data_IF_277636867726
#
_entry.id   IF_277636867726
#
_cell.length_a   1.000
_cell.length_b   1.000
_cell.length_c   1.000
_cell.angle_alpha   90.00
_cell.angle_beta   90.00
_cell.angle_gamma   90.00
#
_symmetry.space_group_name_H-M   'P 1'
#
loop_
_entity.id
_entity.type
_entity.pdbx_description
1 polymer ?
#
# COMPACT_ATOMS: atom_id res chain seq x y z
N UNK A 1 43.94 -11.72 -58.38
CA UNK A 1 43.09 -11.46 -58.89
C UNK A 1 43.64 -10.96 -60.73
N UNK A 2 42.87 -11.30 -61.41
CA UNK A 2 43.05 -10.61 -63.04
C UNK A 2 41.75 -10.08 -63.51
N UNK A 3 40.59 -10.07 -63.51
CA UNK A 3 39.78 -9.00 -63.62
C UNK A 3 38.51 -8.95 -62.57
N UNK A 4 37.55 -8.07 -62.47
CA UNK A 4 36.63 -8.18 -62.07
C UNK A 4 35.75 -6.85 -63.24
N UNK A 5 34.66 -7.88 -62.73
CA UNK A 5 32.80 -6.93 -63.36
C UNK A 5 31.62 -6.61 -62.48
N UNK A 6 30.96 -5.55 -62.68
CA UNK A 6 30.30 -5.21 -61.99
C UNK A 6 28.81 -4.79 -62.82
N UNK A 7 27.82 -5.42 -62.96
CA UNK A 7 26.37 -4.86 -63.23
C UNK A 7 25.44 -4.23 -61.91
N UNK A 8 25.33 -3.38 -61.51
CA UNK A 8 25.05 -2.35 -60.73
C UNK A 8 23.77 -3.25 -61.08
N UNK A 9 22.56 -2.50 -62.04
CA UNK A 9 21.60 -3.06 -62.44
C UNK A 9 20.82 -4.26 -61.85
N UNK A 10 21.72 -5.38 -62.24
CA UNK A 10 21.74 -6.82 -61.72
C UNK A 10 21.84 -7.20 -60.40
N UNK A 11 22.91 -6.87 -59.67
CA UNK A 11 23.33 -6.48 -58.16
C UNK A 11 24.72 -8.00 -58.38
N UNK A 12 25.01 -8.29 -59.89
CA UNK A 12 26.19 -9.03 -60.07
C UNK A 12 27.57 -8.13 -60.02
N UNK A 13 28.57 -9.34 -59.47
CA UNK A 13 30.17 -9.01 -59.61
C UNK A 13 30.58 -10.39 -60.17
N UNK A 14 31.32 -10.31 -61.09
CA UNK A 14 32.08 -11.22 -61.67
C UNK A 14 33.39 -11.16 -61.33
N UNK A 15 34.14 -12.00 -61.08
CA UNK A 15 35.74 -11.83 -60.34
C UNK A 15 36.53 -13.17 -61.25
N UNK A 16 37.64 -12.81 -61.81
CA UNK A 16 37.75 -13.87 -62.20
C UNK A 16 39.70 -14.07 -61.67
N UNK A 17 40.26 -15.09 -61.05
CA UNK A 17 41.34 -15.37 -60.49
C UNK A 17 42.37 -16.04 -61.22
N UNK A 18 43.56 -15.82 -61.31
CA UNK A 18 44.37 -17.32 -61.70
C UNK A 18 45.65 -17.15 -60.44
N UNK A 19 46.38 -18.43 -60.19
CA UNK A 19 47.63 -18.56 -59.67
C UNK A 19 48.46 -19.14 -61.11
N UNK A 20 49.72 -19.32 -60.57
CA UNK A 20 50.53 -19.77 -61.85
C UNK A 20 51.53 -20.19 -61.05
N UNK A 21 51.91 -21.55 -61.17
CA UNK A 21 52.87 -22.82 -60.85
C UNK A 21 51.92 -23.67 -60.01
N UNK A 22 52.43 -25.11 -59.91
CA UNK A 22 52.19 -26.19 -59.18
C UNK A 22 51.80 -26.01 -57.48
N UNK A 23 52.65 -25.08 -56.88
CA UNK A 23 52.93 -24.51 -55.76
C UNK A 23 51.90 -23.83 -55.42
N UNK A 24 51.44 -23.27 -56.42
CA UNK A 24 50.70 -21.73 -55.57
C UNK A 24 48.88 -22.77 -56.21
N UNK A 25 48.76 -23.87 -56.58
CA UNK A 25 47.50 -24.21 -56.64
C UNK A 25 46.47 -24.31 -55.14
N UNK A 26 45.25 -24.02 -55.37
CA UNK A 26 44.66 -24.18 -54.27
C UNK A 26 44.40 -25.82 -54.75
N UNK A 27 44.93 -25.94 -53.46
CA UNK A 27 45.21 -27.97 -52.83
C UNK A 27 44.28 -28.13 -51.39
N UNK A 28 43.86 -27.01 -51.10
CA UNK A 28 43.28 -27.50 -49.86
C UNK A 28 42.32 -26.23 -49.14
N UNK A 29 41.09 -27.32 -48.61
CA UNK A 29 39.96 -26.42 -48.27
C UNK A 29 40.56 -24.66 -47.85
N UNK A 30 39.95 -23.72 -47.93
CA UNK A 30 40.48 -22.68 -47.50
C UNK A 30 39.24 -21.52 -47.47
N UNK A 31 39.40 -20.31 -46.98
CA UNK A 31 39.09 -18.98 -47.65
C UNK A 31 39.22 -17.97 -48.68
N UNK A 32 38.70 -18.80 -49.58
CA UNK A 32 38.94 -17.81 -50.81
C UNK A 32 39.02 -16.57 -51.20
N UNK A 33 38.03 -16.11 -50.98
CA UNK A 33 37.42 -14.76 -51.19
C UNK A 33 36.66 -14.24 -49.73
N UNK A 34 37.30 -12.25 -49.36
CA UNK A 34 36.27 -12.02 -48.46
C UNK A 34 36.01 -10.80 -49.07
N UNK A 35 34.41 -10.70 -49.04
CA UNK A 35 33.04 -9.63 -49.88
C UNK A 35 33.35 -8.42 -48.19
N UNK A 36 33.41 -7.45 -48.92
CA UNK A 36 33.17 -6.22 -47.75
C UNK A 36 32.30 -5.17 -48.53
N UNK A 37 31.11 -5.20 -47.40
CA UNK A 37 29.80 -4.34 -48.23
C UNK A 37 29.55 -3.21 -47.08
N UNK A 38 28.95 -2.23 -47.53
CA UNK A 38 28.34 -1.06 -46.21
C UNK A 38 27.12 -1.14 -46.50
N UNK A 39 26.04 -1.36 -45.57
CA UNK A 39 24.58 -1.10 -45.63
C UNK A 39 24.30 0.40 -45.96
N UNK A 40 22.94 0.53 -46.90
CA UNK A 40 22.70 2.32 -46.54
C UNK A 40 21.95 2.39 -45.28
N UNK A 41 22.35 3.60 -44.77
CA UNK A 41 21.54 4.06 -43.86
C UNK A 41 19.73 3.67 -43.60
N UNK A 42 19.00 3.51 -42.85
CA UNK A 42 17.77 3.96 -42.54
C UNK A 42 16.88 2.59 -43.54
N UNK A 43 17.91 1.49 -43.93
CA UNK A 43 16.64 0.76 -44.66
C UNK A 43 16.30 -0.55 -43.77
N UNK A 44 15.27 -1.24 -43.94
CA UNK A 44 15.10 -2.26 -43.59
C UNK A 44 14.65 -3.25 -44.78
N UNK A 45 14.60 -4.83 -44.84
CA UNK A 45 14.62 -5.88 -45.55
C UNK A 45 15.19 -6.99 -45.44
N UNK A 46 15.66 -7.98 -46.17
CA UNK A 46 16.79 -8.85 -46.58
C UNK A 46 17.22 -8.45 -47.59
N UNK A 47 18.61 -8.80 -47.36
CA UNK A 47 19.11 -9.24 -48.71
C UNK A 47 20.34 -10.40 -48.58
N UNK A 48 20.02 -11.21 -50.02
CA UNK A 48 20.39 -12.28 -49.95
C UNK A 48 22.09 -12.07 -51.07
N UNK A 49 22.89 -12.65 -50.45
CA UNK A 49 24.67 -12.60 -51.22
C UNK A 49 24.96 -14.01 -51.38
N UNK A 50 24.97 -14.67 -52.71
CA UNK A 50 25.15 -15.88 -53.22
C UNK A 50 26.21 -16.08 -54.11
N UNK A 51 26.56 -17.24 -54.11
CA UNK A 51 27.41 -17.38 -55.20
C UNK A 51 26.84 -18.40 -56.60
N UNK A 52 26.47 -17.19 -57.35
CA UNK A 52 25.37 -17.85 -58.80
C UNK A 52 26.33 -19.10 -59.95
N UNK A 53 27.44 -19.01 -59.67
CA UNK A 53 28.30 -19.68 -61.07
C UNK A 53 29.65 -19.22 -60.24
N UNK A 54 30.74 -20.60 -59.98
CA UNK A 54 31.79 -20.86 -59.85
C UNK A 54 32.52 -22.11 -60.87
N UNK A 55 33.43 -21.33 -61.79
CA UNK A 55 33.88 -22.57 -62.52
C UNK A 55 35.53 -22.12 -62.32
N UNK A 56 36.07 -23.42 -61.84
CA UNK A 56 37.51 -24.08 -61.93
C UNK A 56 38.24 -24.71 -63.30
N UNK A 57 39.46 -23.59 -63.40
CA UNK A 57 39.67 -24.47 -64.63
C UNK A 57 41.49 -24.23 -64.42
N UNK A 58 42.16 -25.84 -64.84
CA UNK A 58 43.16 -25.92 -65.08
C UNK A 58 43.63 -26.86 -66.31
N UNK A 59 44.66 -26.82 -66.99
CA UNK A 59 45.15 -27.33 -67.99
C UNK A 59 44.14 -27.48 -69.25
N UNK A 60 43.44 -26.14 -69.55
CA UNK A 60 42.50 -25.61 -70.38
C UNK A 60 40.88 -26.83 -70.19
N UNK A 61 40.93 -27.51 -69.16
CA UNK A 61 39.76 -28.55 -68.88
C UNK A 61 38.85 -27.22 -67.93
N UNK A 62 37.59 -27.02 -67.95
CA UNK A 62 36.71 -26.44 -66.61
C UNK A 62 35.87 -27.59 -65.90
N UNK A 63 35.45 -27.13 -64.51
CA UNK A 63 34.57 -28.08 -63.81
C UNK A 63 34.17 -26.84 -63.61
N UNK A 64 32.66 -26.92 -63.63
CA UNK A 64 31.68 -26.25 -62.23
C UNK A 64 31.95 -26.68 -60.63
N UNK A 65 32.32 -25.68 -59.88
CA UNK A 65 31.92 -26.46 -58.40
C UNK A 65 30.47 -26.32 -58.03
N UNK A 66 29.90 -26.52 -57.13
CA UNK A 66 28.81 -26.87 -56.29
C UNK A 66 29.05 -25.59 -55.50
N UNK A 67 27.99 -24.52 -55.74
CA UNK A 67 27.31 -23.26 -55.01
C UNK A 67 25.84 -23.47 -54.25
N UNK A 68 25.17 -24.66 -54.07
CA UNK A 68 24.06 -24.79 -53.49
C UNK A 68 24.04 -24.22 -52.28
N UNK A 69 24.97 -24.65 -51.61
CA UNK A 69 25.22 -24.01 -49.93
C UNK A 69 26.16 -22.52 -50.05
N UNK A 70 26.24 -21.93 -51.44
CA UNK A 70 27.32 -20.91 -51.27
C UNK A 70 26.27 -19.35 -51.01
N UNK A 71 25.31 -19.56 -49.84
CA UNK A 71 24.25 -18.30 -49.60
C UNK A 71 24.55 -18.08 -48.54
N UNK A 72 24.34 -16.40 -48.20
CA UNK A 72 24.27 -15.98 -46.71
C UNK A 72 23.22 -14.74 -47.20
N UNK A 73 21.81 -15.03 -46.17
CA UNK A 73 20.88 -14.13 -45.97
C UNK A 73 21.05 -13.29 -44.44
N UNK A 74 20.83 -12.11 -44.76
CA UNK A 74 21.07 -10.69 -44.20
C UNK A 74 19.94 -10.23 -43.95
N UNK A 75 19.02 -10.47 -42.86
CA UNK A 75 18.12 -9.63 -42.62
C UNK A 75 18.36 -8.45 -41.20
N UNK A 76 17.91 -7.51 -42.09
CA UNK A 76 17.89 -6.01 -41.95
C UNK A 76 16.18 -5.49 -40.75
N UNK A 77 16.70 -5.50 -39.58
CA UNK A 77 15.77 -5.16 -39.05
C UNK A 77 15.99 -3.31 -39.09
N UNK A 78 14.94 -2.72 -38.28
CA UNK A 78 14.55 -1.51 -37.63
C UNK A 78 14.66 -0.97 -36.43
N UNK A 79 14.78 -0.66 -35.67
CA UNK A 79 14.87 -0.50 -34.69
C UNK A 79 13.17 -0.01 -33.65
N UNK A 80 12.49 -0.52 -32.67
CA UNK A 80 11.56 -0.27 -32.53
C UNK A 80 11.56 0.58 -31.51
N UNK A 81 10.51 2.22 -31.47
CA UNK A 81 10.33 3.08 -30.77
C UNK A 81 9.01 3.29 -30.08
N UNK A 82 8.59 2.58 -30.10
CA UNK A 82 6.56 2.38 -30.17
C UNK A 82 6.61 2.98 -28.64
N UNK A 83 7.67 1.95 -27.64
CA UNK A 83 7.58 2.05 -26.41
C UNK A 83 7.75 3.21 -26.10
N UNK A 84 8.73 3.91 -26.89
CA UNK A 84 10.04 4.84 -26.12
C UNK A 84 8.60 6.43 -26.31
N UNK A 85 8.00 5.95 -27.59
CA UNK A 85 6.87 7.27 -28.11
C UNK A 85 6.12 7.18 -26.83
N UNK A 86 5.52 5.85 -26.78
CA UNK A 86 4.29 6.12 -26.08
C UNK A 86 4.50 6.52 -24.16
N UNK A 87 5.96 6.10 -24.01
CA UNK A 87 6.42 6.54 -22.87
C UNK A 87 6.80 7.98 -22.61
N UNK A 88 7.27 8.61 -23.56
CA UNK A 88 7.32 10.55 -23.74
C UNK A 88 5.91 10.76 -23.59
N UNK A 89 4.88 10.41 -24.58
CA UNK A 89 3.21 10.75 -24.48
C UNK A 89 3.04 10.67 -22.78
N UNK A 90 2.85 9.92 -22.49
CA UNK A 90 2.97 9.58 -20.72
C UNK A 90 3.50 10.46 -19.61
N UNK A 91 4.50 10.62 -19.84
CA UNK A 91 5.44 11.54 -19.04
C UNK A 91 4.75 13.06 -19.40
N UNK A 92 4.85 13.35 -20.74
CA UNK A 92 4.75 14.65 -21.07
C UNK A 92 3.20 14.95 -19.99
N UNK A 93 2.12 14.52 -20.42
CA UNK A 93 0.65 14.72 -20.09
C UNK A 93 0.96 14.37 -18.38
N UNK A 94 1.76 13.61 -17.44
CA UNK A 94 2.01 13.77 -16.21
C UNK A 94 2.76 15.58 -16.19
N UNK A 95 3.67 15.47 -16.84
CA UNK A 95 4.06 17.11 -16.26
C UNK A 95 3.15 18.17 -16.60
N UNK A 96 2.58 17.85 -17.56
CA UNK A 96 1.54 18.84 -18.18
C UNK A 96 0.32 19.01 -16.85
N UNK A 97 0.11 17.93 -16.14
CA UNK A 97 -1.17 18.22 -15.19
C UNK A 97 -0.61 17.97 -14.03
N UNK A 98 0.72 17.90 -13.83
CA UNK A 98 1.45 18.36 -12.26
C UNK A 98 1.34 19.93 -11.61
N UNK A 99 0.59 20.10 -11.04
CA UNK A 99 0.47 21.71 -10.35
C UNK A 99 1.91 21.76 -9.52
N UNK A 100 2.74 22.85 -9.80
CA UNK A 100 4.11 23.24 -9.22
C UNK A 100 3.65 24.10 -7.84
N UNK A 101 4.87 23.55 -6.86
CA UNK A 101 4.66 24.82 -5.67
C UNK A 101 5.21 24.41 -4.62
N UNK A 102 4.78 24.64 -3.48
CA UNK A 102 5.29 24.64 -1.97
C UNK A 102 4.16 23.95 -0.80
N UNK A 103 3.04 23.68 -1.28
CA UNK A 103 2.08 22.97 -0.65
C UNK A 103 1.77 21.73 -0.98
N UNK A 104 1.35 21.12 -0.25
CA UNK A 104 0.34 19.42 0.27
C UNK A 104 0.00 19.37 -1.36
N UNK A 105 0.03 18.34 -1.94
CA UNK A 105 -0.14 17.88 -3.35
C UNK A 105 -0.07 18.53 -4.16
N UNK A 106 1.20 19.45 -4.03
CA UNK A 106 1.76 19.65 -5.34
C UNK A 106 3.42 19.16 -5.53
N UNK A 107 3.71 19.38 -6.69
CA UNK A 107 5.01 19.20 -6.94
C UNK A 107 6.20 20.17 -6.63
N UNK A 108 7.75 20.08 -6.30
CA UNK A 108 8.60 20.77 -6.15
C UNK A 108 9.08 21.18 -7.74
N UNK A 109 8.96 22.41 -8.06
CA UNK A 109 9.39 23.69 -9.37
C UNK A 109 11.04 22.01 -9.94
N UNK A 110 12.00 21.96 -9.32
CA UNK A 110 12.88 21.26 -9.44
C UNK A 110 12.81 19.71 -10.61
N UNK A 111 11.63 19.05 -9.45
CA UNK A 111 11.52 17.88 -9.48
C UNK A 111 10.64 17.50 -11.10
N UNK A 112 9.93 18.74 -11.30
CA UNK A 112 9.28 18.97 -12.81
C UNK A 112 10.38 19.29 -14.02
N UNK A 113 11.13 20.18 -13.69
CA UNK A 113 12.29 20.75 -14.36
C UNK A 113 13.18 19.45 -14.87
N UNK A 114 13.35 18.75 -13.68
CA UNK A 114 14.00 17.47 -13.66
C UNK A 114 13.29 16.02 -14.65
N UNK A 115 12.29 16.17 -14.63
CA UNK A 115 11.05 15.19 -15.48
C UNK A 115 10.96 15.87 -16.83
N UNK A 116 11.43 16.90 -17.70
CA UNK A 116 11.11 17.78 -18.46
C UNK A 116 12.30 17.66 -19.57
N UNK A 117 13.25 18.01 -18.23
CA UNK A 117 14.83 16.97 -19.50
C UNK A 117 14.98 15.70 -19.63
N UNK A 118 14.05 14.93 -18.70
CA UNK A 118 14.83 13.95 -19.17
C UNK A 118 13.56 13.07 -20.43
N UNK A 119 12.57 13.97 -20.49
CA UNK A 119 11.67 14.13 -21.36
C UNK A 119 12.68 14.40 -22.69
N UNK A 120 13.12 15.17 -22.96
CA UNK A 120 13.77 16.10 -23.94
C UNK A 120 14.89 14.94 -24.38
N UNK A 121 15.45 14.29 -23.24
CA UNK A 121 16.81 13.26 -23.89
C UNK A 121 16.33 12.26 -24.33
N UNK A 122 15.32 11.77 -23.72
CA UNK A 122 14.75 10.38 -24.15
C UNK A 122 13.69 11.21 -26.02
N UNK A 123 13.26 11.96 -26.02
CA UNK A 123 13.17 12.75 -27.42
C UNK A 123 14.13 12.73 -28.51
N UNK A 124 15.14 13.00 -28.11
CA UNK A 124 16.58 13.20 -29.28
C UNK A 124 16.77 11.95 -29.28
N UNK A 125 16.98 11.10 -28.33
CA UNK A 125 17.13 9.42 -28.99
C UNK A 125 15.99 8.72 -29.92
N UNK A 126 14.50 9.06 -29.40
CA UNK A 126 13.53 9.03 -30.48
C UNK A 126 13.18 9.25 -31.54
N UNK A 127 13.93 10.81 -31.80
CA UNK A 127 14.42 11.13 -33.80
C UNK A 127 15.22 11.08 -34.00
N UNK A 128 16.36 10.09 -33.67
CA UNK A 128 17.61 9.70 -33.57
C UNK A 128 17.42 8.86 -35.00
N UNK A 129 17.18 8.80 -36.33
CA UNK A 129 17.71 7.55 -36.81
C UNK A 129 18.41 7.23 -37.14
N UNK A 130 19.52 7.36 -36.38
CA UNK A 130 20.40 6.18 -36.19
C UNK A 130 20.45 5.35 -35.20
N UNK A 131 19.59 5.99 -34.36
CA UNK A 131 19.74 5.14 -32.97
C UNK A 131 19.60 3.54 -32.79
N UNK A 132 20.59 3.33 -32.07
CA UNK A 132 20.69 1.70 -31.90
C UNK A 132 19.42 1.17 -30.94
N UNK A 133 18.58 -0.30 -31.38
CA UNK A 133 18.26 -0.75 -30.13
C UNK A 133 18.33 -0.19 -28.41
N UNK A 134 19.33 -0.78 -28.39
CA UNK A 134 20.04 -0.10 -26.74
C UNK A 134 19.88 1.13 -26.46
N UNK A 135 20.09 2.04 -27.67
CA UNK A 135 20.10 3.28 -27.20
C UNK A 135 18.90 3.52 -26.95
N UNK A 136 17.85 3.06 -27.61
CA UNK A 136 16.41 3.44 -27.19
C UNK A 136 15.70 2.92 -25.81
N UNK A 137 16.21 1.61 -25.55
CA UNK A 137 16.22 0.61 -24.62
C UNK A 137 16.31 1.74 -23.50
N UNK A 138 17.61 1.49 -23.10
CA UNK A 138 18.50 3.17 -22.31
C UNK A 138 17.66 4.33 -21.89
N UNK A 139 16.93 4.91 -22.63
CA UNK A 139 16.34 5.98 -22.65
C UNK A 139 15.01 5.66 -22.63
N UNK A 140 14.46 4.51 -22.40
CA UNK A 140 13.46 4.31 -22.44
C UNK A 140 13.29 3.95 -20.64
N UNK A 141 14.36 3.47 -20.19
CA UNK A 141 14.47 3.05 -18.84
C UNK A 141 14.41 4.32 -18.25
N UNK A 142 15.67 5.19 -18.62
CA UNK A 142 16.10 6.38 -17.72
C UNK A 142 14.57 7.42 -17.35
N UNK A 143 14.04 7.18 -18.80
CA UNK A 143 12.31 8.08 -18.90
C UNK A 143 11.54 7.74 -17.32
N UNK A 144 11.38 6.07 -17.79
CA UNK A 144 10.12 5.57 -16.71
C UNK A 144 11.35 5.58 -15.09
N UNK A 145 12.64 5.67 -14.87
CA UNK A 145 12.69 6.13 -13.59
C UNK A 145 12.78 7.34 -12.93
N UNK A 146 12.88 8.76 -13.52
CA UNK A 146 12.44 9.51 -13.93
C UNK A 146 11.27 10.14 -13.67
N UNK A 147 10.25 9.50 -14.34
CA UNK A 147 8.70 9.21 -13.92
C UNK A 147 8.49 8.77 -12.68
N UNK A 148 9.25 7.70 -12.41
CA UNK A 148 8.84 7.13 -10.87
C UNK A 148 9.86 8.43 -9.73
N UNK A 149 10.72 8.84 -10.20
CA UNK A 149 11.00 9.42 -8.82
C UNK A 149 10.40 10.92 -8.76
N UNK A 150 9.68 11.47 -10.53
CA UNK A 150 8.87 12.40 -10.56
C UNK A 150 7.79 12.55 -9.52
N UNK A 151 6.72 11.04 -9.41
CA UNK A 151 5.64 10.83 -8.70
C UNK A 151 5.95 10.76 -7.80
N UNK A 152 7.24 10.10 -6.91
CA UNK A 152 7.62 10.15 -5.27
C UNK A 152 8.07 12.32 -5.10
N UNK A 153 7.65 12.68 -5.69
CA UNK A 153 8.46 13.84 -5.12
C UNK A 153 7.27 15.18 -4.64
N UNK A 154 5.87 14.51 -4.84
CA UNK A 154 4.56 15.03 -4.37
C UNK A 154 4.80 15.38 -3.02
N UNK A 155 4.68 16.64 -2.58
CA UNK A 155 4.82 17.60 -1.43
C UNK A 155 3.64 16.71 -0.43
N UNK A 156 3.94 16.07 1.00
CA UNK A 156 3.13 15.16 1.31
C UNK A 156 1.90 16.26 2.18
N UNK A 157 0.62 15.23 2.12
CA UNK A 157 -0.34 16.37 2.80
C UNK A 157 -0.25 16.24 4.09
N UNK A 158 0.04 17.08 5.01
CA UNK A 158 0.33 16.97 6.46
C UNK A 158 -1.04 16.08 6.89
N UNK A 159 -1.62 14.69 7.27
CA UNK A 159 -2.62 13.78 8.09
C UNK A 159 -2.78 14.83 9.22
N UNK A 160 -4.14 15.34 9.45
CA UNK A 160 -4.47 15.62 10.66
C UNK A 160 -4.16 15.07 12.13
N UNK A 161 -3.59 15.18 12.84
CA UNK A 161 -3.62 14.11 14.19
C UNK A 161 -4.98 13.58 14.06
N UNK A 162 -4.97 12.40 14.77
CA UNK A 162 -6.05 11.87 15.51
C UNK A 162 -6.31 12.57 17.32
N UNK A 163 -7.55 13.54 17.49
CA UNK A 163 -7.57 13.92 18.84
C UNK A 163 -8.25 12.81 19.75
N UNK A 164 -7.39 12.70 20.24
CA UNK A 164 -7.47 11.16 21.66
C UNK A 164 -8.54 12.25 23.19
N UNK A 165 -8.50 13.72 23.31
CA UNK A 165 -8.89 14.21 24.48
C UNK A 165 -10.21 13.67 24.84
N UNK A 166 -11.05 13.76 24.23
CA UNK A 166 -12.27 13.11 24.64
C UNK A 166 -12.43 11.88 24.70
N UNK A 167 -11.74 10.52 24.22
CA UNK A 167 -11.04 9.41 24.73
C UNK A 167 -10.80 9.50 25.72
N UNK A 168 -9.79 10.13 26.12
CA UNK A 168 -8.93 9.94 27.36
C UNK A 168 -9.64 10.38 28.43
N UNK A 169 -10.14 11.32 28.70
CA UNK A 169 -11.18 11.89 29.35
C UNK A 169 -12.50 11.25 29.63
N UNK A 170 -13.13 10.48 29.19
CA UNK A 170 -13.82 9.28 28.90
C UNK A 170 -13.63 8.12 29.70
N UNK A 171 -12.37 7.71 29.58
CA UNK A 171 -11.56 6.47 29.82
C UNK A 171 -11.16 6.98 31.48
N UNK A 172 -10.83 8.36 31.61
CA UNK A 172 -10.36 8.69 32.94
C UNK A 172 -11.82 8.84 34.28
N UNK A 173 -12.71 9.08 33.57
CA UNK A 173 -14.19 9.30 34.47
C UNK A 173 -14.62 7.89 34.95
N UNK A 174 -14.34 7.16 33.58
CA UNK A 174 -15.17 5.37 33.51
C UNK A 174 -14.01 4.69 34.71
N UNK A 175 -13.03 5.21 34.77
CA UNK A 175 -12.27 4.40 36.13
C UNK A 175 -12.06 4.62 36.90
N UNK A 176 -12.66 6.12 37.30
CA UNK A 176 -13.17 6.63 38.31
C UNK A 176 -14.38 6.03 39.28
N UNK A 177 -15.33 6.04 38.34
CA UNK A 177 -16.57 5.20 38.38
C UNK A 177 -16.24 3.71 39.12
N UNK A 178 -15.18 2.96 38.16
CA UNK A 178 -15.15 1.68 38.85
C UNK A 178 -14.75 1.51 39.96
N UNK A 179 -13.51 2.15 40.03
CA UNK A 179 -12.48 2.37 41.73
C UNK A 179 -13.24 2.23 42.69
N UNK A 180 -14.24 3.54 42.98
CA UNK A 180 -14.94 3.90 43.65
C UNK A 180 -16.31 2.39 43.74
N UNK A 181 -16.40 1.90 42.52
CA UNK A 181 -17.78 0.88 42.76
C UNK A 181 -17.50 -0.20 43.94
N UNK A 182 -17.94 -0.49 45.02
CA UNK A 182 -18.68 -1.91 45.57
C UNK A 182 -18.37 -3.18 44.77
N UNK A 183 -18.27 -4.16 44.57
CA UNK A 183 -18.62 -5.30 44.25
C UNK A 183 -19.79 -6.13 45.19
N UNK A 184 -21.18 -6.35 45.12
CA UNK A 184 -21.81 -7.16 45.68
C UNK A 184 -23.36 -7.91 45.51
N UNK A 185 -23.92 -8.13 46.17
CA UNK A 185 -25.55 -8.04 46.24
C UNK A 185 -26.57 -7.01 46.91
N UNK A 186 -25.89 -6.27 47.69
CA UNK A 186 -26.55 -5.43 48.87
C UNK A 186 -26.84 -4.10 48.31
N UNK A 187 -27.53 -3.47 48.86
CA UNK A 187 -27.85 -1.98 48.54
C UNK A 187 -26.80 -0.93 48.96
N UNK A 188 -26.52 -0.18 47.92
CA UNK A 188 -25.64 0.75 47.40
C UNK A 188 -24.11 0.07 46.68
N UNK A 189 -24.21 -1.85 46.38
CA UNK A 189 -23.52 -2.47 45.55
C UNK A 189 -23.84 -2.53 44.22
N UNK A 190 -22.67 -2.86 43.39
CA UNK A 190 -22.93 -3.39 42.03
C UNK A 190 -22.64 -4.58 41.67
N UNK A 191 -23.71 -5.22 41.34
CA UNK A 191 -23.24 -6.97 40.69
C UNK A 191 -21.49 -6.62 40.09
N UNK A 192 -21.35 -8.02 40.76
CA UNK A 192 -19.98 -8.02 40.40
C UNK A 192 -19.48 -8.28 38.82
N UNK A 193 -20.80 -8.88 38.09
CA UNK A 193 -20.62 -8.99 36.50
C UNK A 193 -20.79 -7.71 35.41
N UNK A 194 -21.32 -6.71 36.10
CA UNK A 194 -21.94 -5.36 35.87
C UNK A 194 -20.43 -4.52 36.01
N UNK A 195 -19.38 -4.75 36.80
CA UNK A 195 -18.44 -4.11 36.98
C UNK A 195 -17.21 -5.09 36.40
N UNK A 196 -17.13 -6.17 35.81
CA UNK A 196 -16.41 -6.68 34.89
C UNK A 196 -17.10 -5.95 33.80
N UNK A 197 -17.99 -6.11 32.68
CA UNK A 197 -18.39 -5.73 31.94
C UNK A 197 -17.81 -3.96 31.62
N UNK A 198 -18.38 -3.09 33.03
CA UNK A 198 -17.71 -1.93 32.76
C UNK A 198 -15.89 -1.95 32.54
N UNK A 199 -15.66 -2.63 33.11
CA UNK A 199 -13.99 -3.31 33.35
C UNK A 199 -13.62 -3.39 31.27
N UNK A 200 -14.08 -4.22 30.95
CA UNK A 200 -14.07 -5.16 29.50
C UNK A 200 -14.50 -3.67 28.46
N UNK A 201 -15.56 -2.60 28.86
CA UNK A 201 -15.56 -1.42 28.12
C UNK A 201 -14.66 -0.21 27.86
N UNK A 202 -13.59 -0.47 29.48
CA UNK A 202 -12.46 0.62 29.51
C UNK A 202 -11.02 0.06 28.54
N UNK A 203 -10.97 -1.23 28.89
CA UNK A 203 -9.72 -1.59 28.46
C UNK A 203 -9.74 -1.67 27.02
N UNK A 204 -11.19 -2.06 26.02
CA UNK A 204 -11.80 -1.42 24.70
C UNK A 204 -11.75 0.04 24.57
N UNK A 205 -11.97 0.80 25.09
CA UNK A 205 -11.83 2.19 24.78
C UNK A 205 -10.16 2.23 25.00
N UNK A 206 -9.08 1.90 25.64
CA UNK A 206 -7.76 1.75 26.06
C UNK A 206 -7.34 1.34 25.06
N UNK A 207 -7.50 0.19 24.62
CA UNK A 207 -7.00 0.06 22.75
C UNK A 207 -7.46 0.72 21.71
N UNK A 208 -8.12 1.27 21.97
CA UNK A 208 -8.09 2.35 20.42
C UNK A 208 -7.20 3.66 21.22
N UNK A 209 -7.09 4.14 22.05
CA UNK A 209 -6.72 5.10 23.05
C UNK A 209 -4.60 4.90 22.41
N UNK A 210 -4.54 3.74 22.34
CA UNK A 210 -3.29 3.31 22.73
C UNK A 210 -3.06 2.70 20.94
N UNK A 211 -4.09 2.93 19.78
CA UNK A 211 -3.70 2.55 18.52
C UNK A 211 -3.09 3.44 17.57
N UNK A 212 -1.70 3.49 17.45
CA UNK A 212 -1.19 4.40 15.87
C UNK A 212 -1.93 4.36 14.82
N UNK A 213 -2.88 4.11 14.66
CA UNK A 213 -3.40 3.99 13.46
C UNK A 213 -5.03 3.76 13.40
N UNK A 214 -5.73 3.88 14.79
CA UNK A 214 -7.20 4.65 14.89
C UNK A 214 -7.14 5.75 14.46
N UNK A 215 -8.53 5.87 13.43
CA UNK A 215 -8.79 6.95 12.78
C UNK A 215 -9.93 8.00 13.68
N UNK A 216 -10.09 9.12 13.42
CA UNK A 216 -10.77 10.15 14.38
C UNK A 216 -12.34 9.50 14.38
N UNK A 217 -13.33 8.67 13.50
CA UNK A 217 -14.35 8.11 13.89
C UNK A 217 -14.25 6.35 14.82
N UNK A 218 -13.30 6.40 14.47
CA UNK A 218 -12.77 4.88 15.64
C UNK A 218 -12.76 5.43 17.00
N UNK A 219 -11.77 6.72 16.88
CA UNK A 219 -11.67 7.05 18.83
C UNK A 219 -13.34 7.63 19.22
N UNK A 220 -13.65 8.52 18.25
CA UNK A 220 -14.97 9.06 18.80
C UNK A 220 -16.14 7.93 18.89
N UNK A 221 -16.23 6.70 17.86
CA UNK A 221 -17.16 5.74 18.37
C UNK A 221 -16.68 5.17 19.64
N UNK A 222 -15.12 4.98 19.70
CA UNK A 222 -14.92 4.11 21.05
C UNK A 222 -15.10 5.16 22.79
N UNK A 223 -15.38 6.45 22.60
CA UNK A 223 -15.94 7.52 23.11
C UNK A 223 -17.17 6.69 23.75
N UNK A 224 -17.97 7.18 22.56
CA UNK A 224 -19.84 6.67 22.73
C UNK A 224 -19.82 5.99 23.03
N UNK A 225 -19.18 4.34 22.97
CA UNK A 225 -19.21 3.28 23.40
C UNK A 225 -19.28 3.04 24.99
N UNK A 226 -17.94 3.83 25.57
CA UNK A 226 -17.57 4.00 27.16
C UNK A 226 -18.88 5.12 27.37
N UNK A 227 -18.87 5.91 27.18
CA UNK A 227 -20.02 6.62 27.56
C UNK A 227 -21.76 5.73 28.06
N UNK A 228 -21.63 4.58 27.14
CA UNK A 228 -23.02 3.64 26.84
C UNK A 228 -23.11 2.67 28.29
N UNK A 229 -21.38 2.36 27.78
CA UNK A 229 -21.64 1.07 29.59
C UNK A 229 -21.62 1.78 30.25
N UNK A 230 -20.66 3.14 30.87
CA UNK A 230 -20.98 3.49 31.95
C UNK A 230 -22.18 4.18 32.29
N UNK A 231 -22.85 4.38 31.39
CA UNK A 231 -24.86 4.63 31.64
C UNK A 231 -25.30 3.41 32.15
N UNK A 232 -25.13 2.44 31.43
CA UNK A 232 -25.25 0.98 31.34
C UNK A 232 -25.71 0.45 33.27
N UNK A 233 -23.79 0.54 33.24
CA UNK A 233 -23.60 0.14 34.39
C UNK A 233 -23.56 1.19 35.84
N UNK A 234 -24.25 2.19 35.76
CA UNK A 234 -24.91 3.21 36.81
C UNK A 234 -26.19 2.75 37.08
N UNK A 235 -26.98 2.11 36.02
CA UNK A 235 -28.00 1.50 36.04
C UNK A 235 -28.08 0.02 37.18
N UNK A 236 -27.42 -0.37 37.21
CA UNK A 236 -27.00 -1.74 37.83
C UNK A 236 -27.15 -1.67 39.60
N UNK A 237 -26.98 -0.58 39.79
CA UNK A 237 -26.49 -0.06 40.90
C UNK A 237 -27.67 -0.80 41.68
N UNK A 238 -27.60 -1.45 42.68
CA UNK A 238 -28.89 -2.10 43.82
C UNK A 238 -29.27 -1.24 44.70
N UNK A 239 -30.75 -1.38 44.32
CA UNK A 239 -31.16 -0.59 45.11
C UNK A 239 -32.75 -0.75 45.38
N UNK A 240 -33.65 -0.53 46.38
CA UNK A 240 -34.80 -1.11 46.61
C UNK A 240 -36.02 -0.04 45.54
N UNK A 241 -35.55 1.30 44.53
CA UNK A 241 -35.92 1.57 43.34
C UNK A 241 -35.71 1.15 42.35
N UNK A 242 -35.97 0.41 41.56
CA UNK A 242 -35.84 -0.40 40.35
C UNK A 242 -35.42 0.78 39.67
N UNK A 243 -33.79 0.82 38.77
CA UNK A 243 -33.80 1.56 37.73
C UNK A 243 -33.05 2.88 38.62
N UNK A 244 -32.88 3.08 39.86
CA UNK A 244 -32.40 4.12 40.27
C UNK A 244 -30.56 3.96 40.36
N UNK A 245 -30.21 5.20 40.07
CA UNK A 245 -29.05 5.23 39.78
C UNK A 245 -27.95 6.02 41.26
N UNK A 246 -28.73 6.18 42.25
CA UNK A 246 -27.98 6.70 43.81
C UNK A 246 -29.17 6.33 44.56
N UNK A 247 -28.85 5.77 45.68
CA UNK A 247 -29.71 5.56 47.37
C UNK A 247 -29.91 7.13 47.60
N UNK A 248 -31.38 6.89 47.98
CA UNK A 248 -32.48 8.25 48.26
C UNK A 248 -33.41 8.22 49.35
N UNK A 249 -33.70 8.97 49.90
CA UNK A 249 -34.87 9.11 51.05
C UNK A 249 -35.94 8.44 50.40
N UNK A 250 -36.28 8.09 49.29
CA UNK A 250 -37.34 7.09 48.89
C UNK A 250 -36.92 5.84 48.92
N UNK A 251 -35.62 5.22 48.78
CA UNK A 251 -35.12 3.63 49.55
C UNK A 251 -35.27 3.35 50.87
N UNK A 252 -35.20 4.78 51.52
CA UNK A 252 -34.88 4.76 53.25
C UNK A 252 -36.30 4.47 53.86
N UNK A 253 -37.47 5.38 53.05
CA UNK A 253 -38.83 4.98 53.59
C UNK A 253 -39.58 3.55 52.77
N UNK A 254 -39.14 3.09 51.63
CA UNK A 254 -39.38 1.98 51.56
C UNK A 254 -38.85 0.84 52.04
N UNK A 255 -37.25 0.88 52.88
CA UNK A 255 -37.20 0.12 53.87
C UNK A 255 -37.57 0.20 55.18
N UNK A 256 -38.21 1.38 55.26
CA UNK A 256 -38.59 2.02 57.20
C UNK A 256 -39.87 1.09 57.21
N UNK A 257 -40.82 1.07 56.40
CA UNK A 257 -41.82 0.49 55.84
C UNK A 257 -41.90 -1.24 56.10
N UNK A 258 -40.73 -1.91 56.15
CA UNK A 258 -40.68 -3.17 56.73
C UNK A 258 -39.74 -3.32 57.53
N UNK A 259 -39.82 -2.27 58.56
CA UNK A 259 -38.81 -2.54 59.99
C UNK A 259 -39.38 -3.57 60.95
N UNK A 260 -38.48 -4.20 61.10
CA UNK A 260 -38.47 -5.78 61.63
C UNK A 260 -38.74 -6.82 61.15
N UNK A 261 -38.73 -7.07 60.06
CA UNK A 261 -39.41 -8.52 59.05
C UNK A 261 -38.35 -9.02 59.07
N UNK A 262 -38.17 -10.46 58.95
CA UNK A 262 -37.20 -11.36 58.89
C UNK A 262 -37.50 -11.76 57.81
N UNK A 263 -36.39 -12.51 57.76
CA UNK A 263 -35.64 -13.72 56.44
C UNK A 263 -37.05 -14.30 55.67
N UNK A 264 -37.91 -15.48 56.81
CA UNK A 264 -38.73 -16.13 56.90
C UNK A 264 -40.14 -15.31 56.68
N UNK A 265 -40.01 -13.91 55.96
CA UNK A 265 -40.70 -12.96 55.59
C UNK A 265 -41.49 -13.40 53.89
N UNK A 266 -42.67 -14.18 53.51
CA UNK A 266 -42.98 -13.75 52.36
C UNK A 266 -42.54 -12.74 51.61
N UNK A 267 -42.51 -11.00 52.26
CA UNK A 267 -42.10 -10.22 51.37
C UNK A 267 -40.38 -9.54 51.49
N UNK A 268 -39.61 -10.87 52.07
CA UNK A 268 -38.60 -10.51 52.81
C UNK A 268 -37.36 -10.11 51.08
N UNK A 269 -38.11 -10.84 50.23
CA UNK A 269 -37.18 -10.44 48.78
C UNK A 269 -37.21 -8.92 48.69
N UNK A 270 -38.29 -8.29 48.83
CA UNK A 270 -38.34 -6.89 48.86
C UNK A 270 -37.25 -6.22 49.16
N UNK A 271 -36.59 -6.60 50.34
CA UNK A 271 -36.05 -5.33 51.01
C UNK A 271 -34.25 -6.56 51.47
N UNK A 272 -34.30 -7.53 50.96
CA UNK A 272 -33.28 -8.56 51.59
C UNK A 272 -31.58 -7.74 50.92
N UNK A 273 -31.61 -7.30 49.96
CA UNK A 273 -30.30 -6.43 49.74
C UNK A 273 -29.72 -5.24 50.84
N UNK A 274 -31.13 -5.16 51.54
CA UNK A 274 -30.67 -4.28 52.48
C UNK A 274 -30.35 -4.65 53.99
N UNK A 275 -30.65 -6.01 53.99
CA UNK A 275 -29.61 -6.41 55.18
C UNK A 275 -28.20 -6.41 55.24
N UNK A 276 -27.77 -5.45 55.42
CA UNK A 276 -26.56 -5.03 55.33
C UNK A 276 -25.35 -5.57 55.96
N UNK A 277 -26.16 -6.06 56.82
CA UNK A 277 -24.99 -7.12 58.44
C UNK A 277 -25.14 -8.74 58.38
N UNK A 278 -25.86 -9.14 57.32
CA UNK A 278 -26.96 -10.21 57.43
C UNK A 278 -27.25 -10.82 58.86
N UNK A 279 -28.14 -9.66 59.37
CA UNK A 279 -28.82 -10.36 60.34
C UNK A 279 -30.00 -11.39 60.78
N UNK A 280 -30.86 -11.60 58.61
CA UNK A 280 -31.55 -12.03 58.76
C UNK A 280 -32.94 -11.09 59.03
N UNK A 281 -32.96 -10.07 59.24
CA UNK A 281 -33.99 -8.83 59.81
C UNK A 281 -33.49 -7.41 59.21
N UNK A 282 -34.55 -7.12 58.90
CA UNK A 282 -34.56 -5.30 58.76
C UNK A 282 -34.39 -4.36 60.51
N UNK A 283 -33.40 -4.63 60.59
CA UNK A 283 -32.94 -3.81 61.65
C UNK A 283 -32.39 -2.19 61.91
N UNK A 284 -32.46 -1.38 63.04
CA UNK A 284 -32.20 -0.28 63.21
C UNK A 284 -30.90 -0.02 62.63
N UNK A 285 -30.11 -0.96 62.83
CA UNK A 285 -28.86 -0.24 62.07
C UNK A 285 -28.93 -0.96 60.16
N UNK A 286 -29.80 -2.14 59.84
CA UNK A 286 -30.00 -1.41 58.00
C UNK A 286 -30.43 -0.03 57.89
N UNK A 287 -31.44 0.60 58.47
CA UNK A 287 -31.75 1.80 58.42
C UNK A 287 -30.79 2.74 58.78
N UNK A 288 -30.39 2.49 59.38
CA UNK A 288 -28.84 3.99 59.88
C UNK A 288 -28.00 3.35 59.08
N UNK A 289 -27.38 2.27 58.04
CA UNK A 289 -26.70 2.05 57.16
C UNK A 289 -26.98 2.88 56.22
N UNK A 290 -28.12 2.56 55.37
CA UNK A 290 -28.58 2.90 54.18
C UNK A 290 -28.72 4.90 55.05
N UNK A 291 -29.84 5.16 55.60
CA UNK A 291 -29.13 6.64 55.72
C UNK A 291 -27.85 7.15 55.82
N UNK A 292 -26.98 6.68 56.44
CA UNK A 292 -25.53 7.15 56.00
C UNK A 292 -25.48 7.13 54.53
N UNK A 293 -25.40 5.97 53.52
CA UNK A 293 -25.42 5.89 52.06
C UNK A 293 -25.80 7.35 51.74
N UNK A 294 -26.65 7.77 51.98
CA UNK A 294 -28.12 8.71 51.25
C UNK A 294 -26.64 10.24 52.13
N UNK A 295 -26.17 10.00 53.35
CA UNK A 295 -25.68 11.06 53.55
C UNK A 295 -24.43 11.31 53.20
N UNK A 296 -23.33 10.42 52.65
CA UNK A 296 -22.42 10.05 52.60
C UNK A 296 -22.24 10.35 50.99
N UNK A 297 -23.76 10.09 50.10
CA UNK A 297 -23.25 10.55 48.91
C UNK A 297 -23.68 11.99 48.52
N UNK A 298 -24.27 12.53 49.33
CA UNK A 298 -24.54 14.23 49.65
C UNK A 298 -22.94 14.90 49.69
N UNK A 299 -22.08 14.43 50.73
CA UNK A 299 -20.79 14.57 50.78
C UNK A 299 -19.76 14.44 49.49
N UNK A 300 -20.06 13.64 48.68
CA UNK A 300 -19.51 13.52 47.44
C UNK A 300 -19.43 13.97 46.51
N UNK A 301 -20.38 15.06 46.45
CA UNK A 301 -20.85 15.89 45.28
C UNK A 301 -19.96 17.35 45.12
#
# INVERSE_FOLDING_TARGET
MLATGVKPESGEIRIIMASTGQENAVSEDGELLKLRGTLKAGVSGSAAVSVSAFNISADGNSSPANTDSAALQIQIATADRAALFAAIGEAQKLADQAVTGTEPGQYPASAKTALLSSISDAKRVADDAAATQKAIDDALTALKAAVSTFKNAVIPVPSVPVDKSALTSAIASAQSIYDRAVAGDKVGHYPAAAKAELLSAIQAANAVKGSSTATQNQVDSAAAALGSAVTTFQKKLITLVPGAVQITVQDLSILAKYYGIQSTDPNWSRVAPADLFSEGEISIRSLAAVAQMIIGSWYAK
#
